data_IF_934657027749
#
_entry.id   IF_934657027749
#
_cell.length_a   1.000
_cell.length_b   1.000
_cell.length_c   1.000
_cell.angle_alpha   90.00
_cell.angle_beta   90.00
_cell.angle_gamma   90.00
#
_symmetry.space_group_name_H-M   'P 1'
#
loop_
_entity.id
_entity.type
_entity.pdbx_description
1 polymer ?
#
# COMPACT_ATOMS: atom_id res chain seq x y z
N UNK A 1 11.02 3.90 -6.37
CA UNK A 1 10.41 2.96 -6.47
C UNK A 1 8.90 3.24 -6.64
N UNK A 2 8.43 2.03 -7.17
CA UNK A 2 6.94 1.57 -8.18
C UNK A 2 6.12 0.43 -6.91
N UNK A 3 5.24 1.15 -6.42
CA UNK A 3 4.43 -0.06 -5.76
C UNK A 3 3.16 -0.94 -7.05
N UNK A 4 2.93 -1.86 -7.10
CA UNK A 4 2.35 -2.87 -7.79
C UNK A 4 1.43 -3.90 -7.08
N UNK A 5 0.18 -3.70 -7.40
CA UNK A 5 -0.62 -4.63 -6.71
C UNK A 5 -1.70 -4.99 -7.29
N UNK A 6 -2.90 -5.53 -6.60
CA UNK A 6 -4.41 -5.88 -7.42
C UNK A 6 -5.27 -5.09 -6.83
N UNK A 7 -5.49 -3.43 -7.48
CA UNK A 7 -6.89 -2.53 -6.76
C UNK A 7 -7.85 -3.08 -6.33
N UNK A 8 -8.05 -2.59 -5.22
CA UNK A 8 -9.53 -2.74 -4.90
C UNK A 8 -10.80 -2.36 -5.85
N UNK A 9 -11.54 -3.51 -5.66
CA UNK A 9 -12.94 -2.75 -7.18
C UNK A 9 -13.75 -1.75 -6.67
N UNK A 10 -13.82 -1.08 -5.13
CA UNK A 10 -14.50 -0.47 -4.62
C UNK A 10 -13.77 0.87 -4.25
N UNK A 11 -12.30 0.55 -4.26
CA UNK A 11 -11.72 2.16 -3.58
C UNK A 11 -10.54 1.16 -4.41
N UNK A 12 -10.31 1.90 -5.61
CA UNK A 12 -9.26 1.60 -6.47
C UNK A 12 -8.15 2.21 -6.10
N UNK A 13 -7.87 3.48 -5.04
CA UNK A 13 -6.67 4.03 -4.39
C UNK A 13 -6.05 2.99 -3.36
N UNK A 14 -6.72 1.84 -3.03
CA UNK A 14 -6.28 1.02 -2.21
C UNK A 14 -6.19 -0.48 -2.80
N UNK A 15 -5.56 -1.79 -1.74
CA UNK A 15 -5.61 -3.10 -2.30
C UNK A 15 -6.77 -3.91 -2.05
N UNK A 16 -7.55 -4.43 -2.70
CA UNK A 16 -8.13 -5.88 -2.48
C UNK A 16 -7.54 -6.55 -1.59
N UNK A 17 -8.39 -7.04 -0.72
CA UNK A 17 -8.49 -8.11 0.11
C UNK A 17 -8.66 -9.63 -0.63
N UNK A 18 -7.25 -10.42 -0.33
CA UNK A 18 -7.11 -11.80 -1.36
C UNK A 18 -7.64 -12.96 0.37
N UNK A 19 -8.22 -12.61 1.60
CA UNK A 19 -8.46 -13.07 2.70
C UNK A 19 -9.92 -13.47 2.35
N UNK A 20 -10.79 -14.00 3.62
CA UNK A 20 -11.67 -14.60 2.96
C UNK A 20 -12.77 -13.14 3.95
N UNK A 21 -12.31 -12.30 4.57
CA UNK A 21 -13.32 -11.17 4.70
C UNK A 21 -13.92 -10.26 3.96
N UNK A 22 -14.93 -10.12 3.48
CA UNK A 22 -15.34 -9.28 2.94
C UNK A 22 -15.63 -7.56 3.33
N UNK A 23 -15.74 -6.72 2.53
CA UNK A 23 -15.97 -5.48 2.81
C UNK A 23 -15.10 -4.52 3.17
N UNK A 24 -13.68 -5.08 3.20
CA UNK A 24 -12.65 -4.53 4.10
C UNK A 24 -11.37 -4.49 2.44
N UNK A 25 -10.55 -3.55 2.56
CA UNK A 25 -9.89 -2.64 1.81
C UNK A 25 -8.53 -3.26 2.52
N UNK A 26 -7.25 -3.00 2.06
CA UNK A 26 -6.06 -2.42 2.49
C UNK A 26 -5.35 -1.41 2.05
N UNK A 27 -5.42 -0.48 2.69
CA UNK A 27 -4.94 1.21 2.56
C UNK A 27 -3.26 1.03 3.13
N UNK A 28 -2.74 1.38 2.13
CA UNK A 28 -1.00 1.98 2.43
C UNK A 28 -0.73 3.20 2.01
N UNK A 29 -0.22 3.88 2.40
CA UNK A 29 0.09 5.45 3.00
C UNK A 29 1.59 5.65 2.80
N UNK A 30 2.05 6.82 2.28
CA UNK A 30 3.21 7.39 3.12
C UNK A 30 3.26 7.88 4.43
N UNK A 31 4.01 8.33 4.85
CA UNK A 31 3.32 9.24 7.09
C UNK A 31 3.14 10.40 6.63
N UNK A 32 3.07 11.01 5.32
CA UNK A 32 2.69 12.19 4.82
C UNK A 32 0.79 12.00 5.03
N UNK A 33 0.01 10.56 4.82
CA UNK A 33 -1.27 10.07 4.46
C UNK A 33 -1.18 10.39 2.78
N UNK A 34 -0.24 10.31 1.96
CA UNK A 34 -0.70 10.10 1.21
C UNK A 34 -1.02 8.59 0.59
N UNK A 35 -2.11 8.17 -0.09
CA UNK A 35 -1.81 6.75 -0.65
C UNK A 35 -1.22 6.37 -1.75
N UNK A 36 -0.89 4.76 -1.63
CA UNK A 36 0.22 4.57 -2.28
C UNK A 36 -0.09 3.62 -2.98
N UNK A 37 -1.82 3.43 -3.50
CA UNK A 37 -2.13 2.14 -4.35
C UNK A 37 -1.39 2.02 -5.74
N UNK A 38 -1.99 1.06 -6.63
CA UNK A 38 -0.99 0.30 -7.44
C UNK A 38 -1.02 1.06 -8.42
N UNK A 39 0.80 0.96 -9.25
CA UNK A 39 1.23 1.84 -10.00
C UNK A 39 1.46 2.92 -9.39
N UNK A 40 1.41 3.54 -8.06
CA UNK A 40 1.89 4.48 -7.24
C UNK A 40 3.54 4.59 -7.25
N UNK A 41 4.17 6.00 -7.09
CA UNK A 41 5.74 6.08 -6.86
C UNK A 41 6.44 6.77 -5.50
N UNK A 42 7.30 6.81 -5.48
CA UNK A 42 8.24 6.88 -4.16
C UNK A 42 9.62 7.28 -4.75
N UNK A 43 9.93 8.29 -4.12
CA UNK A 43 11.58 8.79 -4.75
C UNK A 43 12.04 9.26 -3.71
N UNK A 44 13.41 8.61 -3.16
CA UNK A 44 14.02 9.47 -1.56
C UNK A 44 15.47 9.43 -2.36
N UNK A 45 15.90 10.29 -1.72
CA UNK A 45 17.57 11.09 -1.76
C UNK A 45 18.13 9.46 -0.89
N UNK A 46 19.30 9.19 -1.80
CA UNK A 46 20.25 8.62 -0.55
C UNK A 46 21.21 9.77 0.17
N UNK A 47 21.30 9.37 1.41
CA UNK A 47 22.42 10.03 2.99
C UNK A 47 23.30 9.62 2.26
N UNK A 48 24.21 10.63 1.85
CA UNK A 48 25.63 10.37 1.51
C UNK A 48 26.18 10.28 2.79
N UNK A 49 26.60 10.37 3.85
CA UNK A 49 26.90 10.20 5.49
C UNK A 49 26.90 9.10 5.87
N UNK A 50 25.30 7.88 5.69
CA UNK A 50 24.90 6.96 5.76
C UNK A 50 25.04 5.98 4.59
N UNK A 51 25.29 6.58 3.40
CA UNK A 51 25.50 5.72 2.21
C UNK A 51 23.56 4.87 2.43
N UNK A 52 22.63 5.37 2.48
CA UNK A 52 21.29 4.64 2.59
C UNK A 52 20.34 5.36 2.64
N UNK A 53 19.27 4.88 2.51
CA UNK A 53 18.15 5.14 2.04
C UNK A 53 16.65 4.92 2.78
N UNK A 54 15.92 5.49 3.63
CA UNK A 54 14.03 4.68 4.46
C UNK A 54 13.42 5.13 3.24
N UNK A 55 12.29 4.01 2.69
CA UNK A 55 11.02 4.51 2.62
C UNK A 55 9.89 4.41 3.02
N UNK A 56 9.18 5.10 4.13
CA UNK A 56 8.39 5.07 5.12
C UNK A 56 7.01 5.05 4.62
N UNK A 57 6.79 4.23 5.29
CA UNK A 57 4.88 3.51 4.95
C UNK A 57 4.07 3.09 6.09
N UNK A 58 2.82 3.28 6.21
CA UNK A 58 1.99 2.72 6.96
C UNK A 58 0.97 1.89 6.40
N UNK A 59 0.62 0.99 6.68
CA UNK A 59 -0.56 0.36 6.32
C UNK A 59 -1.74 0.03 7.05
N UNK A 60 -3.36 -0.24 7.10
CA UNK A 60 -4.16 -0.14 7.37
C UNK A 60 -5.14 -1.25 6.88
N UNK A 61 -5.52 -1.91 7.85
CA UNK A 61 -7.13 -2.58 7.07
C UNK A 61 -8.00 -1.66 7.21
N UNK A 62 -9.13 -1.36 6.17
CA UNK A 62 -10.09 0.15 5.78
C UNK A 62 -11.42 -0.63 5.72
N UNK A 63 -12.48 0.15 5.85
CA UNK A 63 -13.57 -0.36 5.36
C UNK A 63 -14.66 0.94 4.97
N UNK A 64 -14.75 1.17 3.57
CA UNK A 64 -14.79 2.26 3.30
C UNK A 64 -16.32 2.48 3.08
N UNK A 65 -17.01 1.20 2.83
CA UNK A 65 -19.07 1.12 3.28
C UNK A 65 -19.45 0.15 4.16
N UNK A 66 -18.16 0.36 5.03
CA UNK A 66 -18.52 -0.40 6.47
C UNK A 66 -19.17 -1.91 6.21
N UNK A 67 -19.50 -3.08 7.22
CA UNK A 67 -20.12 -4.08 6.85
C UNK A 67 -19.02 -4.81 6.60
N UNK A 68 -17.72 -4.84 7.23
CA UNK A 68 -16.79 -5.74 7.19
C UNK A 68 -17.15 -7.41 7.33
N UNK A 69 -17.13 -8.41 7.26
CA UNK A 69 -17.22 -9.45 7.69
C UNK A 69 -16.39 -10.13 8.76
N UNK A 70 -15.86 -11.19 9.19
CA UNK A 70 -14.90 -12.10 10.24
C UNK A 70 -14.36 -12.97 8.69
N UNK A 71 -13.00 -13.08 8.98
CA UNK A 71 -12.38 -13.85 7.98
C UNK A 71 -10.82 -13.15 8.24
N UNK A 72 -10.25 -13.68 7.24
CA UNK A 72 -8.43 -13.52 6.81
C UNK A 72 -8.48 -12.34 6.31
N UNK A 73 -7.59 -11.14 6.54
CA UNK A 73 -7.34 -10.20 5.60
C UNK A 73 -5.68 -10.29 4.77
N UNK A 74 -5.53 -10.55 3.99
CA UNK A 74 -4.53 -10.66 2.60
C UNK A 74 -4.41 -10.28 1.56
N UNK A 75 -2.59 -9.33 2.03
CA UNK A 75 -2.24 -8.33 0.56
C UNK A 75 -1.30 -8.67 0.76
N UNK A 76 -0.74 -8.50 -1.28
CA UNK A 76 0.56 -8.53 -1.35
C UNK A 76 0.67 -7.30 -2.13
N UNK A 77 2.27 -6.47 -2.15
CA UNK A 77 2.83 -5.53 -2.98
C UNK A 77 4.20 -5.51 -3.43
N UNK A 78 3.93 -5.52 -4.41
CA UNK A 78 5.11 -6.23 -5.11
C UNK A 78 6.08 -4.42 -5.11
N UNK A 79 7.33 -4.35 -4.59
CA UNK A 79 8.05 -3.62 -5.13
C UNK A 79 9.19 -3.00 -5.83
N UNK A 80 9.18 -2.27 -6.90
CA UNK A 80 10.06 -2.41 -7.98
C UNK A 80 11.17 -1.21 -7.66
N UNK A 81 12.46 -1.24 -7.63
CA UNK A 81 13.21 0.20 -7.09
C UNK A 81 14.04 -0.03 -8.59
N UNK A 82 14.26 1.14 -9.00
CA UNK A 82 14.67 1.44 -10.08
C UNK A 82 16.31 2.64 -9.55
N UNK A 83 17.70 3.10 -10.32
CA UNK A 83 18.20 3.76 -9.23
C UNK A 83 18.42 4.77 -10.84
N UNK A 84 19.42 5.75 -10.21
CA UNK A 84 19.63 6.61 -11.39
C UNK A 84 21.10 7.52 -11.18
#
# INVERSE_FOLDING_TARGET
MTLNGTPDTTESAMYSNAGTATGVQIELQNTAGAALGNASTMIQDINAATQGTTFNMQARAYSSKGKATPGTIVGAVQLTFVYQ
#
